data_IF_871464899824
#
_entry.id   IF_871464899824
#
_cell.length_a   1.000
_cell.length_b   1.000
_cell.length_c   1.000
_cell.angle_alpha   90.00
_cell.angle_beta   90.00
_cell.angle_gamma   90.00
#
_symmetry.space_group_name_H-M   'P 1'
#
loop_
_entity.id
_entity.type
_entity.pdbx_description
1 polymer ?
#
# COMPACT_ATOMS: atom_id res chain seq x y z
N UNK A 1 11.53 8.31 -3.11
CA UNK A 1 9.84 7.61 -3.67
C UNK A 1 9.87 6.80 -2.31
N UNK A 2 8.48 6.45 -2.29
CA UNK A 2 7.53 5.59 -1.29
C UNK A 2 7.22 4.13 -2.12
N UNK A 3 7.92 2.96 -1.89
CA UNK A 3 7.45 1.72 -2.71
C UNK A 3 6.59 1.26 -2.11
N UNK A 4 6.30 1.03 -0.77
CA UNK A 4 5.22 0.56 -0.09
C UNK A 4 5.07 0.88 1.21
N UNK A 5 3.53 0.97 2.17
CA UNK A 5 3.41 1.28 3.03
C UNK A 5 2.43 0.98 3.91
N UNK A 6 3.25 0.41 5.59
CA UNK A 6 2.40 -0.78 6.09
C UNK A 6 2.22 0.17 7.52
N UNK A 7 1.08 0.50 7.45
CA UNK A 7 0.97 1.29 8.75
C UNK A 7 0.59 -0.05 9.64
N UNK A 8 0.66 -0.18 10.89
CA UNK A 8 0.44 -0.68 12.02
C UNK A 8 -0.63 0.07 13.39
N UNK A 9 -1.52 -0.38 13.48
CA UNK A 9 -2.67 0.54 14.32
C UNK A 9 -1.96 0.41 15.78
N UNK A 10 -1.52 -0.89 16.05
CA UNK A 10 -1.29 -0.46 17.90
C UNK A 10 -0.34 0.27 18.61
N UNK A 11 0.71 0.61 17.72
CA UNK A 11 1.91 1.45 18.02
C UNK A 11 1.05 3.09 17.00
N UNK A 12 0.61 2.92 16.03
CA UNK A 12 0.47 4.50 15.51
C UNK A 12 1.30 4.85 14.69
N UNK A 13 2.15 3.72 14.24
CA UNK A 13 3.08 4.02 13.03
C UNK A 13 3.17 3.49 11.94
N UNK A 14 3.91 4.20 10.28
CA UNK A 14 3.95 3.94 9.50
C UNK A 14 5.39 3.46 9.02
N UNK A 15 5.80 1.84 8.65
CA UNK A 15 6.48 1.43 7.67
C UNK A 15 6.61 1.70 6.56
N UNK A 16 7.67 2.66 6.09
CA UNK A 16 7.96 3.67 4.63
C UNK A 16 8.97 2.28 4.43
N UNK A 17 8.10 1.61 3.12
CA UNK A 17 9.24 1.11 2.20
C UNK A 17 10.01 1.48 1.05
N UNK A 18 11.18 1.65 0.55
CA UNK A 18 11.89 2.43 -0.90
C UNK A 18 13.69 1.60 -1.06
N UNK A 19 13.21 1.07 -2.15
CA UNK A 19 14.48 -0.25 -2.49
C UNK A 19 14.81 -0.48 -1.63
N UNK A 20 15.80 -1.18 -0.88
CA UNK A 20 16.57 -2.34 -0.29
C UNK A 20 16.35 -2.19 1.30
N UNK A 21 15.66 -0.72 1.70
CA UNK A 21 15.49 0.19 2.63
C UNK A 21 13.81 0.11 3.21
N UNK A 22 14.03 0.52 4.19
CA UNK A 22 12.59 0.96 5.26
C UNK A 22 13.02 1.26 6.71
N UNK A 23 12.00 2.97 6.65
CA UNK A 23 11.86 3.69 7.75
C UNK A 23 10.56 3.84 8.25
N UNK A 24 10.62 3.63 10.09
CA UNK A 24 9.52 3.78 10.62
C UNK A 24 9.14 5.26 11.25
N UNK A 25 8.17 5.79 10.51
CA UNK A 25 7.98 6.73 10.82
C UNK A 25 6.49 7.35 11.72
N UNK A 26 6.63 7.98 12.90
CA UNK A 26 5.37 8.23 13.33
C UNK A 26 4.44 9.21 12.59
N UNK A 27 3.63 9.65 12.21
CA UNK A 27 2.74 10.81 12.36
C UNK A 27 1.52 10.84 12.40
N UNK A 28 0.82 11.71 12.57
CA UNK A 28 -0.03 12.27 12.64
C UNK A 28 -1.34 13.39 11.86
N UNK A 29 -2.03 12.56 10.91
CA UNK A 29 -2.81 13.09 9.83
C UNK A 29 -3.67 14.07 10.12
N UNK A 30 -2.73 15.26 8.98
CA UNK A 30 -3.50 16.63 9.18
C UNK A 30 -2.79 17.68 10.05
N UNK A 31 -1.51 17.08 10.26
CA UNK A 31 -0.29 17.91 10.72
C UNK A 31 0.88 17.83 10.33
N UNK A 32 1.82 18.72 10.84
CA UNK A 32 3.36 19.00 9.88
C UNK A 32 4.49 18.15 11.20
N UNK A 33 3.78 17.19 11.99
CA UNK A 33 3.92 16.92 12.70
C UNK A 33 4.49 15.03 12.42
N UNK A 34 5.70 15.03 11.37
CA UNK A 34 6.38 13.64 11.72
C UNK A 34 7.33 13.44 11.83
N UNK A 35 8.01 12.22 12.99
CA UNK A 35 9.04 11.45 13.10
C UNK A 35 9.92 10.46 12.91
N UNK A 36 11.01 10.45 12.01
CA UNK A 36 11.41 9.06 12.26
C UNK A 36 11.89 8.50 12.95
N UNK A 37 11.26 7.76 14.01
CA UNK A 37 11.63 7.00 15.18
C UNK A 37 12.28 5.93 14.39
N UNK A 38 12.62 4.87 13.24
CA UNK A 38 13.71 4.33 13.17
C UNK A 38 14.30 3.72 12.10
N UNK A 39 15.41 3.71 11.96
CA UNK A 39 15.88 3.92 10.55
C UNK A 39 16.65 5.03 9.46
N UNK A 40 16.89 4.71 8.22
CA UNK A 40 16.49 3.75 7.27
C UNK A 40 17.40 2.63 7.22
N UNK A 41 17.13 1.42 7.71
CA UNK A 41 17.39 0.20 7.71
C UNK A 41 17.20 -0.80 6.45
N UNK A 42 18.31 -1.31 6.29
CA UNK A 42 18.27 -2.72 5.70
C UNK A 42 16.69 -3.72 5.64
N UNK A 43 16.55 -3.71 4.95
CA UNK A 43 15.12 -4.42 4.98
C UNK A 43 15.23 -6.08 5.74
N UNK A 44 16.49 -7.15 4.87
CA UNK A 44 16.87 -8.38 5.14
C UNK A 44 17.71 -8.27 6.67
N UNK A 45 18.16 -7.00 7.19
CA UNK A 45 18.55 -7.40 8.09
C UNK A 45 17.55 -7.22 9.27
N UNK A 46 16.36 -6.64 9.53
CA UNK A 46 15.31 -6.00 10.50
C UNK A 46 13.49 -6.65 10.82
N UNK A 47 13.55 -7.27 9.09
CA UNK A 47 12.66 -8.23 9.11
C UNK A 47 13.07 -10.06 8.17
N UNK A 48 13.21 -11.00 9.42
CA UNK A 48 14.00 -11.91 9.49
C UNK A 48 13.41 -12.68 8.26
N UNK A 49 11.26 -12.54 8.34
CA UNK A 49 10.91 -13.36 7.44
C UNK A 49 10.81 -12.87 6.02
N UNK A 50 11.02 -12.08 6.27
CA UNK A 50 10.93 -11.25 4.31
C UNK A 50 12.44 -11.64 4.06
N UNK A 51 13.68 -11.64 5.00
CA UNK A 51 15.05 -12.16 4.39
C UNK A 51 14.80 -13.55 3.76
N UNK A 52 14.20 -14.73 4.70
CA UNK A 52 13.78 -15.74 4.53
C UNK A 52 13.30 -16.40 3.38
N UNK A 53 12.34 -15.61 2.86
CA UNK A 53 11.75 -15.75 1.90
C UNK A 53 12.07 -15.26 0.37
N UNK A 54 13.19 -14.19 0.73
CA UNK A 54 13.97 -13.61 -0.67
C UNK A 54 13.43 -12.11 -0.88
N UNK A 55 12.74 -11.67 -0.49
CA UNK A 55 11.52 -10.16 -0.59
C UNK A 55 12.75 -9.08 0.19
N UNK A 56 13.95 -8.64 -0.51
CA UNK A 56 14.89 -7.91 0.00
C UNK A 56 14.10 -6.46 -0.92
N UNK A 57 12.97 -6.45 -1.27
CA UNK A 57 12.54 -4.93 -1.88
C UNK A 57 11.18 -4.82 -1.41
N UNK A 58 9.86 -4.50 -1.36
CA UNK A 58 8.51 -4.55 -0.40
C UNK A 58 8.04 -3.13 -2.35
N UNK A 59 7.08 -3.62 -3.03
CA UNK A 59 6.59 -2.70 -3.74
C UNK A 59 4.99 -2.51 -3.91
N UNK A 60 4.48 -3.78 -2.49
CA UNK A 60 2.94 -3.04 -2.28
C UNK A 60 2.84 -3.95 -0.31
N UNK A 61 2.13 -3.16 0.17
CA UNK A 61 1.37 -4.14 1.71
C UNK A 61 -0.23 -3.75 1.30
N UNK A 62 -0.70 -5.22 1.73
CA UNK A 62 -2.33 -5.25 1.93
C UNK A 62 -2.64 -5.50 2.99
N UNK A 63 -3.13 -4.84 4.19
CA UNK A 63 -3.34 -5.11 5.92
C UNK A 63 -4.68 -5.97 5.87
N UNK A 64 -4.83 -6.91 6.24
CA UNK A 64 -5.65 -8.24 6.58
C UNK A 64 -7.09 -7.21 7.51
N UNK A 65 -7.69 -6.97 6.72
CA UNK A 65 -9.08 -6.90 7.62
C UNK A 65 -9.17 -7.50 8.84
N UNK A 66 -9.51 -6.87 10.12
CA UNK A 66 -9.88 -7.14 11.73
C UNK A 66 -8.18 -7.68 11.96
N UNK A 67 -7.04 -7.61 11.31
CA UNK A 67 -6.25 -8.65 11.82
C UNK A 67 -4.62 -7.15 11.53
N UNK A 68 -4.77 -6.48 12.79
CA UNK A 68 -3.90 -5.39 12.32
C UNK A 68 -2.32 -6.01 11.99
N UNK A 69 -1.92 -6.88 12.85
CA UNK A 69 -0.90 -7.50 12.55
C UNK A 69 -0.32 -8.40 11.47
N UNK A 70 -1.52 -8.97 10.96
CA UNK A 70 -1.22 -9.74 9.49
C UNK A 70 -1.38 -8.70 8.55
N UNK A 71 -0.43 -9.14 7.09
CA UNK A 71 -0.67 -8.22 5.91
C UNK A 71 -0.01 -8.92 4.69
N UNK A 72 -0.42 -9.13 3.38
CA UNK A 72 -0.46 -9.49 2.45
C UNK A 72 1.17 -8.86 2.00
N UNK A 73 2.49 -9.30 1.76
CA UNK A 73 3.82 -8.55 1.28
C UNK A 73 3.70 -8.37 0.02
N UNK A 74 4.32 -7.56 -1.06
CA UNK A 74 4.16 -8.23 -2.50
C UNK A 74 5.93 -7.62 -2.82
N UNK A 75 6.42 -8.56 -3.72
CA UNK A 75 7.74 -8.58 -3.79
C UNK A 75 7.76 -9.10 -5.47
N UNK A 76 8.06 -8.10 -6.17
CA UNK A 76 8.00 -8.52 -7.96
C UNK A 76 6.58 -9.03 -7.93
N UNK A 77 6.51 -10.43 -8.95
CA UNK A 77 5.43 -10.88 -8.82
C UNK A 77 5.21 -12.50 -7.62
N UNK A 78 5.54 -12.08 -6.96
CA UNK A 78 5.40 -12.60 -5.51
C UNK A 78 5.18 -12.12 -4.50
N UNK A 79 3.90 -12.62 -3.85
CA UNK A 79 3.50 -12.38 -2.20
C UNK A 79 3.46 -13.47 -1.16
N UNK A 80 3.53 -12.71 0.30
CA UNK A 80 3.63 -13.90 1.33
C UNK A 80 2.46 -12.85 2.27
N UNK A 81 1.71 -13.64 3.29
CA UNK A 81 1.23 -13.90 4.33
C UNK A 81 2.07 -13.31 5.48
N UNK A 82 2.48 -12.46 5.83
CA UNK A 82 3.33 -11.74 7.02
C UNK A 82 2.84 -11.47 8.41
N UNK A 83 3.03 -12.37 9.47
CA UNK A 83 2.23 -11.73 10.59
C UNK A 83 3.62 -10.74 11.42
N UNK A 84 3.30 -9.68 11.87
CA UNK A 84 4.38 -8.96 13.17
C UNK A 84 3.89 -8.86 14.43
N UNK A 85 4.81 -8.90 14.96
CA UNK A 85 4.33 -8.74 16.60
C UNK A 85 5.29 -7.69 16.51
N UNK A 86 4.55 -6.82 17.52
CA UNK A 86 5.81 -5.34 17.76
C UNK A 86 6.18 -5.98 19.32
N UNK A 87 5.74 -6.52 19.92
CA UNK A 87 5.58 -6.81 21.63
C UNK A 87 7.08 -7.08 21.68
N UNK A 88 7.57 -8.62 20.54
CA UNK A 88 8.66 -9.09 20.61
C UNK A 88 9.81 -9.38 19.47
N UNK A 89 8.90 -7.76 18.53
CA UNK A 89 10.34 -7.29 17.68
C UNK A 89 9.97 -8.25 16.84
N UNK A 90 8.92 -8.92 16.34
CA UNK A 90 9.42 -10.68 15.61
C UNK A 90 8.34 -10.16 14.15
N UNK A 91 8.62 -11.03 13.20
CA UNK A 91 8.15 -11.49 11.93
C UNK A 91 7.81 -12.65 11.52
N UNK A 92 6.81 -13.44 11.23
CA UNK A 92 6.89 -14.56 10.87
C UNK A 92 5.95 -14.71 9.45
N UNK A 93 6.65 -16.00 8.51
CA UNK A 93 5.64 -16.14 7.02
C UNK A 93 4.91 -17.24 7.84
N UNK A 94 3.21 -16.62 7.77
CA UNK A 94 1.92 -17.20 7.64
C UNK A 94 1.64 -18.04 6.48
N UNK A 95 1.67 -17.50 5.51
CA UNK A 95 1.73 -18.10 4.19
C UNK A 95 2.60 -17.62 3.48
N UNK A 96 2.64 -18.87 1.95
CA UNK A 96 3.40 -18.09 0.78
C UNK A 96 5.33 -18.56 1.10
N UNK A 97 5.70 -18.06 0.01
CA UNK A 97 5.40 -16.77 -1.03
C UNK A 97 4.93 -17.77 -2.34
N UNK A 98 3.58 -17.41 -3.05
CA UNK A 98 3.17 -17.52 -4.02
C UNK A 98 3.54 -16.42 -5.09
N UNK A 99 3.35 -17.11 -6.70
CA UNK A 99 3.09 -16.27 -7.37
C UNK A 99 2.18 -15.03 -7.10
N UNK A 100 1.91 -14.11 -7.56
CA UNK A 100 0.38 -13.20 -7.72
C UNK A 100 -0.53 -14.04 -8.10
N UNK A 101 -0.65 -14.65 -9.26
CA UNK A 101 -1.36 -15.27 -10.32
C UNK A 101 -2.31 -16.82 -9.45
N UNK A 102 -0.75 -17.53 -8.69
CA UNK A 102 -1.38 -18.15 -7.90
C UNK A 102 -2.53 -18.23 -6.53
N UNK A 103 -2.02 -16.49 -5.81
CA UNK A 103 -2.64 -16.11 -4.41
C UNK A 103 -4.00 -16.06 -5.06
N UNK A 104 -3.69 -15.01 -5.88
CA UNK A 104 -5.10 -14.32 -6.74
C UNK A 104 -5.74 -14.55 -8.42
N UNK A 105 -6.28 -15.44 -8.65
CA UNK A 105 -6.65 -15.83 -9.60
C UNK A 105 -7.33 -15.21 -10.30
N UNK A 106 -8.09 -14.41 -9.98
CA UNK A 106 -8.76 -13.29 -10.51
C UNK A 106 -7.87 -11.82 -11.20
N UNK A 107 -6.79 -12.10 -10.41
CA UNK A 107 -5.91 -10.86 -10.86
C UNK A 107 -4.43 -11.83 -11.85
N UNK A 108 -4.87 -12.84 -12.90
CA UNK A 108 -4.27 -13.77 -13.79
C UNK A 108 -4.61 -12.93 -14.93
N UNK A 109 -3.87 -11.69 -15.19
CA UNK A 109 -4.06 -11.11 -16.36
C UNK A 109 -2.26 -10.67 -16.19
N UNK A 110 -1.92 -9.87 -17.92
CA UNK A 110 -0.66 -9.10 -17.73
C UNK A 110 -0.37 -8.05 -17.21
N UNK A 111 -1.15 -6.95 -16.83
CA UNK A 111 -1.17 -5.82 -16.02
C UNK A 111 -0.98 -6.20 -14.66
N UNK A 112 -0.96 -7.26 -14.39
CA UNK A 112 -1.25 -7.71 -12.93
C UNK A 112 0.05 -8.69 -12.04
N UNK A 113 1.19 -8.65 -12.81
CA UNK A 113 2.44 -9.50 -13.21
C UNK A 113 3.60 -8.98 -11.95
N UNK A 114 3.08 -7.76 -11.40
CA UNK A 114 3.18 -7.06 -10.68
C UNK A 114 2.71 -6.35 -9.68
N UNK A 115 2.20 -5.46 -8.40
CA UNK A 115 1.70 -5.19 -7.97
C UNK A 115 2.33 -3.38 -7.10
N UNK A 116 1.90 -2.51 -7.26
CA UNK A 116 2.73 -1.45 -6.74
C UNK A 116 2.13 -0.56 -5.83
N UNK A 117 0.77 -0.97 -6.01
CA UNK A 117 0.24 -0.44 -4.48
C UNK A 117 -0.92 -1.52 -4.19
N UNK A 118 -1.47 -2.06 -2.60
CA UNK A 118 -3.08 -2.24 -2.48
C UNK A 118 -3.27 -1.55 -1.34
N UNK A 119 -4.48 -1.26 -1.11
CA UNK A 119 -5.49 -1.09 -0.59
C UNK A 119 -6.92 -1.55 -0.03
N UNK A 120 -7.05 -1.62 1.19
CA UNK A 120 -8.53 -1.97 1.40
C UNK A 120 -9.64 -1.11 0.79
N UNK A 121 -10.74 -1.47 0.77
CA UNK A 121 -12.18 -1.13 0.07
C UNK A 121 -12.97 -0.43 1.17
N UNK A 122 -12.89 0.93 1.71
CA UNK A 122 -13.68 1.57 2.68
C UNK A 122 -14.88 1.07 2.39
N UNK A 123 -15.79 0.66 3.80
CA UNK A 123 -17.07 -0.09 3.74
C UNK A 123 -16.99 -1.35 3.42
N UNK A 124 -15.96 -2.32 2.24
CA UNK A 124 -16.77 -3.31 2.11
C UNK A 124 -15.51 -4.20 2.45
N UNK A 125 -15.56 -5.04 3.79
CA UNK A 125 -14.73 -5.82 4.31
C UNK A 125 -14.25 -7.12 3.49
N UNK A 126 -13.00 -7.38 3.48
CA UNK A 126 -12.80 -8.58 2.60
C UNK A 126 -12.33 -8.46 1.28
N UNK A 127 -12.63 -6.91 0.86
CA UNK A 127 -12.33 -6.31 -0.70
C UNK A 127 -11.06 -5.29 -0.78
N UNK A 128 -10.37 -5.42 -1.56
CA UNK A 128 -9.18 -4.89 -2.06
C UNK A 128 -8.95 -3.77 -3.85
N UNK A 129 -8.78 -2.41 -3.21
CA UNK A 129 -8.09 -2.42 -5.05
C UNK A 129 -6.78 -2.49 -4.90
N UNK A 130 -6.27 -2.97 -6.04
CA UNK A 130 -4.83 -3.77 -6.76
C UNK A 130 -4.52 -2.33 -7.63
N UNK A 131 -3.13 -1.58 -7.82
CA UNK A 131 -3.00 -0.98 -8.86
C UNK A 131 -1.68 -1.64 -9.61
N UNK A 132 -1.32 -1.62 -10.69
CA UNK A 132 -0.13 -1.95 -11.08
C UNK A 132 0.02 -1.42 -12.90
N UNK A 133 0.88 -0.64 -12.81
CA UNK A 133 1.20 -0.22 -13.87
C UNK A 133 -0.24 1.44 -14.07
N UNK A 134 -0.53 1.57 -14.76
CA UNK A 134 -1.80 2.87 -15.61
C UNK A 134 -3.32 1.95 -15.02
N UNK A 135 -2.78 0.82 -14.67
CA UNK A 135 -5.02 -0.13 -14.17
C UNK A 135 -4.48 -0.49 -12.57
N UNK A 136 -5.97 -0.31 -12.58
CA UNK A 136 -6.09 -0.96 -11.16
C UNK A 136 -7.19 -1.75 -11.61
N UNK A 137 -7.44 -3.17 -9.93
CA UNK A 137 -8.86 -3.95 -10.20
C UNK A 137 -9.03 -3.64 -8.99
N UNK A 138 -10.69 -4.08 -8.65
CA UNK A 138 -11.29 -4.07 -7.16
C UNK A 138 -11.34 -5.61 -7.26
N UNK A 139 -10.64 -6.82 -6.12
CA UNK A 139 -11.07 -7.60 -6.12
C UNK A 139 -12.08 -8.00 -4.34
N UNK A 140 -12.58 -9.29 -4.81
CA UNK A 140 -13.04 -9.92 -3.24
C UNK A 140 -11.84 -10.92 -2.98
N UNK A 141 -11.23 -10.52 -1.75
CA UNK A 141 -10.12 -11.26 -1.29
C UNK A 141 -10.46 -13.03 -0.89
N UNK A 142 -11.52 -12.67 -0.39
CA UNK A 142 -12.36 -14.14 0.39
C UNK A 142 -12.72 -14.83 -0.99
N UNK A 143 -13.43 -14.84 -1.73
CA UNK A 143 -13.87 -15.73 -2.87
C UNK A 143 -13.10 -15.78 -4.23
N UNK A 144 -11.94 -15.00 -3.83
CA UNK A 144 -10.76 -14.77 -5.22
C UNK A 144 -11.49 -14.45 -6.48
N UNK A 145 -12.62 -13.18 -6.31
CA UNK A 145 -13.22 -12.48 -7.46
C UNK A 145 -13.41 -11.27 -8.01
N UNK A 146 -12.75 -11.15 -9.06
CA UNK A 146 -12.46 -9.33 -9.54
C UNK A 146 -13.91 -9.27 -9.68
N UNK A 147 -14.16 -7.97 -8.60
CA UNK A 147 -15.45 -7.06 -8.59
C UNK A 147 -15.47 -6.16 -9.41
N UNK A 148 -14.20 -5.78 -9.55
CA UNK A 148 -14.10 -5.09 -10.82
C UNK A 148 -13.05 -5.11 -11.88
N UNK A 149 -12.83 -5.33 -13.06
CA UNK A 149 -11.97 -6.08 -13.51
C UNK A 149 -10.94 -5.18 -14.24
N UNK A 150 -9.55 -5.40 -14.77
CA UNK A 150 -8.47 -4.06 -15.51
C UNK A 150 -9.43 -3.17 -15.52
N UNK A 151 -9.13 -1.39 -14.95
CA UNK A 151 -9.67 0.12 -15.87
C UNK A 151 -8.51 0.25 -15.67
N UNK A 152 -8.33 1.35 -16.54
CA UNK A 152 -7.30 2.55 -16.52
C UNK A 152 -7.39 3.12 -15.73
N UNK A 153 -6.56 3.57 -14.45
CA UNK A 153 -6.94 4.84 -13.42
C UNK A 153 -6.86 6.22 -13.88
N UNK A 154 -6.49 6.40 -15.05
CA UNK A 154 -6.86 7.81 -15.54
C UNK A 154 -8.40 8.48 -15.54
N UNK A 155 -9.26 6.96 -16.38
CA UNK A 155 -10.61 7.13 -16.78
C UNK A 155 -11.60 7.09 -15.81
N UNK A 156 -11.23 6.26 -14.48
CA UNK A 156 -11.58 6.11 -13.13
C UNK A 156 -11.22 6.19 -11.78
N UNK A 157 -10.42 7.27 -11.95
CA UNK A 157 -9.82 7.88 -10.56
C UNK A 157 -10.08 9.29 -10.95
N UNK A 158 -10.76 9.96 -10.77
CA UNK A 158 -11.03 11.27 -11.42
C UNK A 158 -9.79 12.48 -9.98
N UNK A 159 -10.03 11.85 -8.94
CA UNK A 159 -8.96 12.34 -7.89
C UNK A 159 -7.48 12.36 -8.09
N UNK A 160 -7.13 10.89 -8.44
CA UNK A 160 -6.18 10.27 -8.81
C UNK A 160 -5.24 11.24 -10.42
N UNK A 161 -6.11 10.82 -11.45
CA UNK A 161 -6.17 12.22 -12.93
C UNK A 161 -5.72 13.57 -12.01
N UNK A 162 -6.76 13.84 -11.79
CA UNK A 162 -6.93 15.90 -11.59
C UNK A 162 -5.87 16.10 -10.47
N UNK A 163 -4.84 14.67 -10.03
CA UNK A 163 -3.76 15.21 -9.56
C UNK A 163 -2.34 14.59 -10.14
N UNK A 164 -2.75 14.63 -11.34
CA UNK A 164 -1.57 14.15 -12.67
C UNK A 164 -1.19 12.73 -12.11
N UNK A 165 -1.83 11.78 -11.47
CA UNK A 165 -0.91 10.58 -11.48
C UNK A 165 -1.52 9.58 -12.19
N UNK A 166 -1.68 9.10 -12.93
CA UNK A 166 -1.67 7.84 -14.37
C UNK A 166 -1.02 6.70 -13.50
N UNK A 167 -0.84 6.45 -12.73
CA UNK A 167 0.20 5.64 -11.90
C UNK A 167 -0.08 5.58 -10.32
N UNK A 168 0.12 4.44 -9.52
CA UNK A 168 0.57 4.78 -8.17
C UNK A 168 1.48 3.96 -7.59
N UNK A 169 2.56 4.41 -7.42
CA UNK A 169 3.95 4.04 -6.70
C UNK A 169 3.57 3.01 -5.46
N UNK A 170 2.88 3.80 -4.10
CA UNK A 170 2.19 3.31 -2.99
C UNK A 170 0.76 3.48 -2.40
N UNK A 171 0.05 3.45 -1.82
CA UNK A 171 -1.03 3.61 -1.09
C UNK A 171 -0.92 3.32 0.15
N UNK A 172 -1.56 3.97 1.18
CA UNK A 172 -2.46 3.06 2.10
C UNK A 172 -3.55 3.92 2.82
N UNK A 173 -4.61 3.17 3.55
CA UNK A 173 -5.56 4.18 4.71
C UNK A 173 -4.88 4.94 5.61
N UNK A 174 -5.61 6.62 5.72
CA UNK A 174 -5.39 7.46 6.51
C UNK A 174 -5.66 6.58 8.04
N UNK A 175 -5.05 6.34 9.17
CA UNK A 175 -5.06 5.89 10.14
C UNK A 175 -6.14 6.79 11.12
N UNK A 176 -7.24 6.03 11.31
CA UNK A 176 -8.32 6.85 12.01
C UNK A 176 -9.51 7.92 11.19
N UNK A 177 -9.17 7.30 9.66
CA UNK A 177 -10.06 7.86 8.57
C UNK A 177 -11.41 6.98 8.67
N UNK A 178 -12.94 7.33 9.16
CA UNK A 178 -13.88 6.84 8.73
C UNK A 178 -14.56 6.69 7.65
N UNK A 179 -14.18 8.00 6.68
CA UNK A 179 -14.51 8.32 5.50
C UNK A 179 -13.98 7.73 4.64
N UNK A 180 -12.99 6.81 4.55
CA UNK A 180 -12.57 6.06 3.42
C UNK A 180 -11.01 6.91 2.70
N UNK A 181 -10.59 8.29 3.53
CA UNK A 181 -9.58 8.20 3.03
C UNK A 181 -8.06 7.55 2.78
N UNK A 182 -7.08 8.02 1.83
CA UNK A 182 -6.05 7.37 1.94
C UNK A 182 -5.10 8.03 1.09
N UNK A 183 -3.85 7.97 1.48
CA UNK A 183 -3.14 8.64 0.88
C UNK A 183 -2.04 7.77 -0.44
N UNK A 184 -1.89 8.17 -0.91
CA UNK A 184 -1.31 7.66 -2.59
C UNK A 184 -0.08 8.78 -3.05
N UNK A 185 0.99 7.84 -3.33
CA UNK A 185 2.15 7.87 -3.74
C UNK A 185 2.33 8.20 -4.93
N UNK A 186 3.06 8.90 -5.37
CA UNK A 186 3.77 9.09 -7.12
C UNK A 186 5.33 9.85 -7.15
N UNK A 187 6.12 9.10 -7.34
CA UNK A 187 7.53 9.86 -7.50
C UNK A 187 7.66 10.67 -5.94
N UNK A 188 8.17 11.95 -5.97
CA UNK A 188 8.05 13.13 -4.92
C UNK A 188 7.01 13.36 -4.50
N UNK A 189 6.02 13.43 -5.00
CA UNK A 189 4.23 13.59 -4.55
C UNK A 189 3.68 12.80 -4.09
N UNK A 190 2.75 13.52 -3.47
CA UNK A 190 1.68 12.19 -2.45
C UNK A 190 0.21 13.38 -2.89
N UNK A 191 -0.82 12.47 -2.42
CA UNK A 191 -2.48 13.26 -2.43
C UNK A 191 -3.03 12.59 -1.24
N UNK A 192 -3.74 13.21 -1.07
CA UNK A 192 -4.83 12.28 0.06
C UNK A 192 -6.38 12.63 -0.83
N UNK A 193 -6.96 11.54 -0.70
CA UNK A 193 -8.23 10.90 -1.64
C UNK A 193 -9.47 10.34 -0.62
N UNK A 194 -10.40 10.90 -0.82
CA UNK A 194 -11.65 10.23 -0.22
C UNK A 194 -11.61 9.09 -1.44
N UNK A 195 -12.19 7.94 -1.14
CA UNK A 195 -12.47 6.64 -1.84
C UNK A 195 -13.50 6.56 -1.20
N UNK A 196 -14.48 6.22 -2.40
CA UNK A 196 -15.75 5.73 -2.05
C UNK A 196 -15.99 4.38 -3.03
N UNK A 197 -16.36 3.66 -2.62
CA UNK A 197 -16.56 2.21 -3.83
C UNK A 197 -17.48 2.57 -4.52
N UNK A 198 -17.28 2.44 -5.71
CA UNK A 198 -18.02 2.26 -6.90
C UNK A 198 -18.91 4.24 -7.59
N UNK A 199 -18.00 4.90 -6.77
CA UNK A 199 -18.10 6.26 -6.76
C UNK A 199 -17.01 7.22 -7.38
N UNK A 200 -17.18 8.14 -8.03
CA UNK A 200 -15.94 9.24 -8.03
C UNK A 200 -14.93 9.25 -6.93
N UNK A 201 -13.82 9.26 -6.57
CA UNK A 201 -12.93 9.87 -5.83
C UNK A 201 -12.88 11.20 -5.70
N UNK A 202 -13.08 11.59 -4.44
CA UNK A 202 -12.62 12.93 -4.64
C UNK A 202 -11.30 13.12 -3.54
N UNK A 203 -10.70 14.63 -3.95
CA UNK A 203 -9.07 15.42 -3.37
C UNK A 203 -9.43 15.66 -2.02
N UNK A 204 -8.69 15.35 -0.79
CA UNK A 204 -9.08 16.15 0.66
C UNK A 204 -7.73 16.46 0.74
N UNK A 205 -7.00 16.19 0.05
CA UNK A 205 -5.70 17.11 0.50
C UNK A 205 -4.17 16.22 -0.68
N UNK A 206 -3.74 17.45 -0.69
CA UNK A 206 -2.40 17.34 -1.54
C UNK A 206 -0.98 18.45 -1.10
N UNK A 207 -0.07 17.30 -1.61
CA UNK A 207 1.18 18.36 -1.24
C UNK A 207 1.90 17.75 -2.72
N UNK A 208 1.60 18.93 -3.52
CA UNK A 208 2.64 19.02 -4.45
C UNK A 208 4.02 19.04 -4.55
N UNK A 209 4.89 18.95 -5.03
CA UNK A 209 6.43 19.55 -5.27
C UNK A 209 6.08 21.31 -5.38
N UNK A 210 6.53 21.40 -3.62
CA UNK A 210 6.54 22.94 -3.66
C UNK A 210 8.35 23.21 -4.40
N UNK A 211 8.68 24.49 -5.66
CA UNK A 211 9.77 24.93 -5.92
C UNK A 211 10.70 24.89 -4.77
N UNK A 212 12.17 24.67 -5.06
CA UNK A 212 13.13 25.23 -4.18
C UNK A 212 13.36 26.91 -4.67
N UNK A 213 12.19 27.42 -3.46
CA UNK A 213 11.86 28.53 -3.35
C UNK A 213 13.83 28.59 -2.91
N UNK A 214 14.85 29.22 -3.36
CA UNK A 214 16.01 29.94 -3.10
C UNK A 214 15.82 30.78 -2.38
N UNK A 215 16.71 30.90 -1.33
CA UNK A 215 17.08 31.72 -0.33
C UNK A 215 18.62 31.50 0.24
#
# INVERSE_FOLDING_TARGET
MVDAVYFYPPIHQAYFFSGLRYARIKFTPGTSHEEITYGPRRIVEHWPSLASIGFGRISAVLPIDGKPEEAYFFSGARVAHIKFDYESYTDSVLGGPWTIADKFKSLRTPEFGTIDAAIPVPGHPGQAYFFAGTNYARVDIVGDTAVVASREITSHWPGLNKAGFDSVDAAFPQPGSEDGVAYFFKGDKYVKIKVVAGEPDEITGRRLSGSSAGA
#
